data_IF_653515939790
#
_entry.id   IF_653515939790
#
_cell.length_a   1.000
_cell.length_b   1.000
_cell.length_c   1.000
_cell.angle_alpha   90.00
_cell.angle_beta   90.00
_cell.angle_gamma   90.00
#
_symmetry.space_group_name_H-M   'P 1'
#
loop_
_entity.id
_entity.type
_entity.pdbx_description
1 polymer ?
#
# COMPACT_ATOMS: atom_id res chain seq x y z
N UNK A 1 4.63 -3.12 -23.20
CA UNK A 1 3.92 -2.21 -21.85
C UNK A 1 4.63 -3.46 -20.52
N UNK A 2 5.79 -3.63 -19.47
CA UNK A 2 6.00 -3.89 -18.84
C UNK A 2 4.34 -4.39 -17.85
N UNK A 3 3.85 -4.96 -17.61
CA UNK A 3 3.09 -4.93 -16.13
C UNK A 3 3.78 -3.94 -14.92
N UNK A 4 2.86 -3.00 -15.03
CA UNK A 4 3.69 -2.15 -13.93
C UNK A 4 3.39 -3.32 -12.53
N UNK A 5 4.24 -3.43 -11.91
CA UNK A 5 4.10 -4.34 -10.92
C UNK A 5 3.14 -3.81 -10.20
N UNK A 6 2.26 -4.41 -9.83
CA UNK A 6 0.91 -4.30 -9.10
C UNK A 6 0.86 -3.84 -7.59
N UNK A 7 1.11 -2.41 -7.42
CA UNK A 7 1.25 -1.82 -5.89
C UNK A 7 -0.20 -2.48 -4.96
N UNK A 8 -0.85 -3.53 -5.75
CA UNK A 8 -1.63 -4.31 -4.45
C UNK A 8 -1.28 -5.06 -3.40
N UNK A 9 -1.48 -4.80 -2.55
CA UNK A 9 -1.37 -5.16 -1.16
C UNK A 9 -1.82 -6.82 -0.74
N UNK A 10 -1.05 -7.75 -1.47
CA UNK A 10 -1.61 -8.86 -1.96
C UNK A 10 -3.19 -9.32 -1.59
N UNK A 11 -3.54 -10.11 -0.73
CA UNK A 11 -4.83 -10.53 -0.97
C UNK A 11 -6.26 -9.64 -0.74
N UNK A 12 -5.64 -8.24 -0.10
CA UNK A 12 -6.66 -7.17 -0.05
C UNK A 12 -7.18 -6.65 -1.31
N UNK A 13 -6.50 -6.70 -2.47
CA UNK A 13 -6.67 -6.19 -4.16
C UNK A 13 -6.60 -4.87 -3.84
N UNK A 14 -7.42 -4.63 -5.16
CA UNK A 14 -6.96 -3.14 -5.52
C UNK A 14 -8.51 -2.44 -4.73
N UNK A 15 -9.25 -3.02 -3.99
CA UNK A 15 -10.29 -2.48 -3.22
C UNK A 15 -9.81 -1.59 -1.71
N UNK A 16 -8.55 -3.13 -1.02
CA UNK A 16 -8.10 -2.44 -0.33
C UNK A 16 -6.92 -1.49 -0.38
N UNK A 17 -6.58 -1.55 -1.29
CA UNK A 17 -5.57 -0.49 -2.16
C UNK A 17 -5.93 1.21 -2.14
N UNK A 18 -7.00 1.11 -2.30
CA UNK A 18 -7.78 2.36 -2.50
C UNK A 18 -8.10 2.69 -1.05
N UNK A 19 -8.58 1.59 -0.10
CA UNK A 19 -9.26 1.88 1.28
C UNK A 19 -8.26 2.47 2.36
N UNK A 20 -7.10 1.56 1.69
CA UNK A 20 -5.60 2.45 2.54
C UNK A 20 -4.93 3.00 2.31
N UNK A 21 -4.91 3.60 0.95
CA UNK A 21 -4.52 4.53 0.36
C UNK A 21 -5.74 6.19 0.64
N UNK A 22 -7.02 5.97 0.82
CA UNK A 22 -8.34 6.97 1.06
C UNK A 22 -7.75 7.10 2.99
N UNK A 23 -7.18 6.27 3.74
CA UNK A 23 -6.83 5.88 5.72
C UNK A 23 -5.36 6.40 5.53
N UNK A 24 -4.46 6.70 4.73
CA UNK A 24 -3.23 6.95 5.07
C UNK A 24 -3.00 8.38 4.13
N UNK A 25 -4.14 8.96 3.59
CA UNK A 25 -4.20 10.41 3.18
C UNK A 25 -4.63 10.85 4.22
N UNK A 26 -5.62 10.81 4.98
CA UNK A 26 -6.64 11.90 5.99
C UNK A 26 -5.42 11.29 7.23
N UNK A 27 -4.60 10.37 7.67
CA UNK A 27 -4.29 10.85 8.80
C UNK A 27 -2.31 11.37 8.55
N UNK A 28 -2.00 11.02 7.45
CA UNK A 28 -0.32 11.40 6.89
C UNK A 28 -0.34 12.66 6.36
N UNK A 29 -1.26 13.10 5.51
CA UNK A 29 -1.20 14.26 4.75
C UNK A 29 -0.36 15.41 5.32
N UNK A 30 -0.79 15.24 6.57
CA UNK A 30 -0.10 16.69 7.20
C UNK A 30 1.31 16.76 7.47
N UNK A 31 1.73 15.41 7.93
CA UNK A 31 2.83 15.17 8.34
C UNK A 31 3.59 14.87 7.02
N UNK A 32 3.51 14.34 5.40
CA UNK A 32 4.36 14.22 5.03
C UNK A 32 4.59 15.60 4.11
N UNK A 33 3.61 16.38 4.10
CA UNK A 33 3.82 17.84 3.57
C UNK A 33 4.88 18.63 4.36
N UNK A 34 4.84 18.10 5.76
CA UNK A 34 6.00 18.61 6.44
C UNK A 34 7.31 18.25 6.19
N UNK A 35 7.47 16.85 5.90
CA UNK A 35 8.67 16.13 5.81
C UNK A 35 9.03 16.39 4.44
N UNK A 36 8.62 16.47 3.58
CA UNK A 36 8.68 16.84 1.63
C UNK A 36 9.39 18.61 1.85
N UNK A 37 9.82 19.15 3.07
CA UNK A 37 10.72 19.96 3.24
C UNK A 37 11.75 19.77 2.97
N UNK A 38 12.17 18.77 3.55
CA UNK A 38 13.83 18.29 4.06
C UNK A 38 13.74 16.62 3.23
N UNK A 39 12.78 15.87 3.63
CA UNK A 39 12.78 14.81 2.75
C UNK A 39 13.14 15.05 0.81
N UNK A 40 13.81 14.41 0.70
CA UNK A 40 14.21 14.27 -0.93
C UNK A 40 13.39 13.20 -1.55
N UNK A 41 12.75 12.32 -0.87
CA UNK A 41 12.22 11.15 -1.27
C UNK A 41 10.72 11.73 -1.83
N UNK A 42 10.08 12.51 -0.88
CA UNK A 42 8.77 12.69 -0.55
C UNK A 42 8.66 13.81 -1.50
N UNK A 43 9.91 14.86 -1.43
CA UNK A 43 9.60 15.98 -2.35
C UNK A 43 9.67 16.16 -3.86
N UNK A 44 10.11 15.13 -4.38
CA UNK A 44 10.92 14.51 -5.89
C UNK A 44 9.28 14.38 -6.28
N UNK A 45 8.43 13.53 -5.62
CA UNK A 45 7.24 12.57 -5.93
C UNK A 45 5.88 13.09 -5.70
N UNK A 46 6.19 13.97 -4.33
CA UNK A 46 4.61 14.09 -3.62
C UNK A 46 4.56 13.04 -2.78
N UNK A 47 3.45 14.13 -1.93
CA UNK A 47 3.22 12.84 -0.91
C UNK A 47 2.05 12.00 -0.57
N UNK A 48 1.41 12.33 -2.07
CA UNK A 48 0.12 11.32 -2.27
C UNK A 48 1.01 9.81 -2.95
N UNK A 49 2.04 10.56 -4.12
CA UNK A 49 2.66 9.19 -4.46
C UNK A 49 3.51 8.26 -3.52
N UNK A 50 3.95 9.24 -2.62
CA UNK A 50 5.00 8.13 -1.71
C UNK A 50 4.04 7.13 -0.90
N UNK A 51 2.25 8.04 -0.67
CA UNK A 51 1.28 7.43 0.23
C UNK A 51 1.42 5.96 -0.81
N UNK A 52 1.09 6.01 -1.78
CA UNK A 52 0.18 5.08 -2.74
C UNK A 52 1.56 3.78 -3.39
N UNK A 53 2.89 4.05 -3.26
CA UNK A 53 3.88 3.63 -4.04
C UNK A 53 4.13 2.74 -2.42
N UNK A 54 4.48 3.77 -1.29
CA UNK A 54 5.33 3.01 -0.17
C UNK A 54 4.48 2.49 1.05
N UNK A 55 3.80 3.66 1.37
CA UNK A 55 2.92 3.43 2.50
C UNK A 55 1.67 2.48 2.40
N UNK A 56 1.00 2.24 1.78
CA UNK A 56 -0.14 1.07 1.39
C UNK A 56 0.76 0.02 1.74
N UNK A 57 2.17 -0.72 1.03
CA UNK A 57 2.69 -1.76 1.15
C UNK A 57 3.22 -1.91 2.34
N UNK A 58 3.71 -1.13 3.41
CA UNK A 58 3.97 -1.02 4.71
C UNK A 58 3.11 -1.52 5.47
N UNK A 59 1.39 -0.35 5.31
CA UNK A 59 0.16 -1.16 6.06
C UNK A 59 0.11 -2.36 5.56
N UNK A 60 -0.12 -3.08 4.51
CA UNK A 60 -0.28 -4.27 3.85
C UNK A 60 0.02 -5.26 4.48
N UNK A 61 1.83 -4.96 4.45
CA UNK A 61 2.52 -6.13 5.51
C UNK A 61 2.11 -5.91 6.83
N UNK A 62 1.86 -4.87 7.42
CA UNK A 62 1.30 -4.91 8.85
C UNK A 62 0.02 -5.32 9.44
N UNK A 63 -0.79 -5.21 8.80
CA UNK A 63 -2.30 -6.33 9.10
C UNK A 63 -1.93 -7.34 8.54
N UNK A 64 -0.98 -7.79 7.94
CA UNK A 64 -1.00 -9.82 7.13
C UNK A 64 -0.15 -9.86 8.62
N UNK A 65 0.62 -9.30 9.08
CA UNK A 65 1.46 -9.69 10.18
C UNK A 65 0.53 -9.90 11.47
N UNK A 66 -0.21 -8.47 11.35
CA UNK A 66 -1.58 -8.93 12.40
C UNK A 66 -2.49 -10.05 12.52
N UNK A 67 -3.18 -9.96 11.53
CA UNK A 67 -3.96 -11.07 11.05
C UNK A 67 -3.78 -12.35 10.88
N UNK A 68 -2.50 -12.77 10.62
CA UNK A 68 -1.82 -14.26 10.35
C UNK A 68 -0.53 -14.66 11.55
N UNK A 69 -0.53 -13.40 12.28
CA UNK A 69 0.35 -13.46 13.23
C UNK A 69 1.86 -14.25 12.74
N UNK A 70 2.14 -13.45 11.71
CA UNK A 70 3.65 -13.91 11.17
C UNK A 70 4.51 -12.78 11.14
N UNK A 71 5.94 -13.09 11.17
CA UNK A 71 6.94 -12.21 10.93
C UNK A 71 6.93 -11.58 9.95
N UNK A 72 7.92 -10.54 9.80
CA UNK A 72 7.60 -9.29 8.55
C UNK A 72 8.49 -9.73 7.36
N UNK A 73 9.27 -11.01 7.43
CA UNK A 73 9.80 -11.36 6.26
C UNK A 73 8.45 -12.21 5.83
N UNK A 74 7.65 -13.41 6.37
CA UNK A 74 6.75 -13.79 6.30
C UNK A 74 5.30 -13.44 5.26
N UNK A 75 5.16 -12.55 6.50
CA UNK A 75 4.30 -11.13 5.82
C UNK A 75 4.41 -10.60 4.64
N UNK A 76 5.36 -10.38 3.84
CA UNK A 76 5.84 -9.44 2.78
C UNK A 76 6.11 -10.79 1.68
N UNK A 77 6.28 -11.59 2.17
CA UNK A 77 6.17 -13.28 1.00
C UNK A 77 4.64 -13.08 0.83
N UNK A 78 3.76 -13.61 2.00
CA UNK A 78 2.39 -14.08 1.76
C UNK A 78 1.54 -12.75 0.91
N UNK A 79 2.15 -11.49 1.00
CA UNK A 79 1.40 -10.12 0.45
C UNK A 79 1.67 -10.03 -1.27
N UNK A 80 2.81 -11.07 -1.30
CA UNK A 80 3.73 -11.36 -2.83
C UNK A 80 2.73 -12.27 -3.56
N UNK A 81 2.75 -13.59 -2.76
CA UNK A 81 1.94 -14.57 -3.43
C UNK A 81 0.65 -14.45 -3.08
N UNK A 82 0.13 -13.37 -2.75
CA UNK A 82 -1.71 -13.48 -2.38
C UNK A 82 -2.51 -12.64 -3.95
N UNK A 83 -1.40 -11.50 -4.46
CA UNK A 83 -1.97 -10.56 -4.96
C UNK A 83 -2.76 -11.19 -6.54
N UNK A 84 -2.84 -12.12 -6.63
CA UNK A 84 -3.54 -12.85 -8.03
C UNK A 84 -4.63 -13.05 -7.32
N UNK A 85 -4.87 -13.51 -5.75
CA UNK A 85 -6.17 -13.81 -5.38
C UNK A 85 -6.73 -12.92 -5.03
N UNK A 86 -6.18 -11.76 -4.69
CA UNK A 86 -6.77 -9.87 -4.42
C UNK A 86 -7.24 -9.77 -5.65
N UNK A 87 -6.34 -9.60 -6.66
CA UNK A 87 -7.51 -9.47 -7.67
C UNK A 87 -8.58 -9.89 -8.13
N UNK A 88 -9.10 -11.05 -7.66
CA UNK A 88 -9.61 -11.73 -8.13
C UNK A 88 -11.23 -11.64 -7.15
N UNK A 89 -10.73 -11.66 -5.69
CA UNK A 89 -11.77 -11.52 -4.36
C UNK A 89 -11.89 -10.06 -4.23
N UNK A 90 -11.20 -9.50 -4.44
CA UNK A 90 -11.18 -7.48 -3.89
C UNK A 90 -10.86 -7.01 -5.06
N UNK A 91 -11.87 -7.36 -6.14
CA UNK A 91 -11.57 -6.00 -7.13
C UNK A 91 -11.81 -4.79 -7.29
N UNK A 92 -11.28 -3.63 -7.81
CA UNK A 92 -11.72 -2.47 -7.92
C UNK A 92 -13.33 -2.38 -7.99
N UNK A 93 -14.47 -1.47 -7.54
CA UNK A 93 -15.60 -1.44 -7.32
C UNK A 93 -15.87 0.44 -8.03
N UNK A 94 -16.19 0.08 -8.85
CA UNK A 94 -17.05 1.04 -10.03
C UNK A 94 -17.83 2.04 -9.37
N UNK A 95 -17.50 3.67 -8.60
CA UNK A 95 -18.65 4.16 -7.92
C UNK A 95 -19.47 5.13 -8.75
#
# INVERSE_FOLDING_TARGET
MKREESFNPGYYGPRGFNAMCDYLVGEFSGVLKKRAVDDRVIAGRGSAAFIQAVLVAELGVRLIMDDMRLSETKARQLMEHSKVLGELVQPEIER
#
